data_IF_274093674199
#
_entry.id   IF_274093674199
#
_cell.length_a   1.000
_cell.length_b   1.000
_cell.length_c   1.000
_cell.angle_alpha   90.00
_cell.angle_beta   90.00
_cell.angle_gamma   90.00
#
_symmetry.space_group_name_H-M   'P 1'
#
loop_
_entity.id
_entity.type
_entity.pdbx_description
1 polymer ?
#
# COMPACT_ATOMS: atom_id res chain seq x y z
N UNK A 1 0.35 -13.03 -17.71
CA UNK A 1 0.02 -13.38 -16.22
C UNK A 1 -1.25 -14.50 -16.28
N UNK A 2 -0.99 -15.42 -15.46
CA UNK A 2 -2.40 -16.59 -15.94
C UNK A 2 -3.98 -16.07 -14.87
N UNK A 3 -4.83 -15.86 -15.17
CA UNK A 3 -6.36 -15.63 -14.23
C UNK A 3 -5.98 -16.70 -13.57
N UNK A 4 -6.58 -16.77 -12.00
CA UNK A 4 -7.09 -17.84 -10.99
C UNK A 4 -8.18 -18.90 -11.68
N UNK A 5 -8.66 -18.78 -12.28
CA UNK A 5 -9.24 -19.79 -13.10
C UNK A 5 -8.51 -20.55 -13.58
N UNK A 6 -7.33 -20.40 -14.22
CA UNK A 6 -6.71 -21.32 -14.68
C UNK A 6 -6.02 -22.34 -13.97
N UNK A 7 -5.56 -21.59 -12.86
CA UNK A 7 -4.47 -22.43 -11.29
C UNK A 7 -5.92 -23.73 -10.91
N UNK A 8 -6.96 -23.09 -10.92
CA UNK A 8 -7.99 -23.97 -10.38
C UNK A 8 -8.60 -25.04 -10.53
N UNK A 9 -8.39 -24.88 -12.53
CA UNK A 9 -8.44 -26.40 -12.94
C UNK A 9 -7.23 -26.93 -13.64
N UNK A 10 -6.14 -26.60 -13.67
CA UNK A 10 -4.83 -26.90 -14.01
C UNK A 10 -4.74 -28.38 -12.91
N UNK A 11 -4.26 -29.93 -13.70
CA UNK A 11 -3.95 -30.71 -12.31
C UNK A 11 -2.88 -30.56 -11.10
N UNK A 12 -1.89 -29.47 -11.71
CA UNK A 12 -0.31 -30.01 -11.05
C UNK A 12 -0.60 -28.80 -9.61
N UNK A 13 -2.13 -27.52 -9.97
CA UNK A 13 -1.84 -26.29 -8.75
C UNK A 13 -3.58 -26.86 -8.08
N UNK A 14 -4.45 -27.49 -8.79
CA UNK A 14 -5.54 -28.04 -8.38
C UNK A 14 -5.81 -27.57 -7.15
N UNK A 15 -5.10 -28.86 -6.41
CA UNK A 15 -5.36 -29.29 -5.43
C UNK A 15 -4.95 -28.46 -3.91
N UNK A 16 -3.69 -27.77 -4.22
CA UNK A 16 -3.15 -26.42 -3.46
C UNK A 16 -4.43 -25.25 -3.44
N UNK A 17 -4.35 -24.82 -4.68
CA UNK A 17 -5.64 -23.99 -5.34
C UNK A 17 -6.87 -23.53 -4.35
N UNK A 18 -7.46 -24.94 -4.14
CA UNK A 18 -8.83 -25.64 -3.43
C UNK A 18 -7.93 -25.33 -2.30
N UNK A 19 -7.24 -25.35 -0.97
CA UNK A 19 -6.95 -25.26 -0.24
C UNK A 19 -6.37 -23.54 0.07
N UNK A 20 -7.06 -23.01 -0.30
CA UNK A 20 -7.17 -21.73 0.02
C UNK A 20 -7.53 -21.35 1.55
N UNK A 21 -7.07 -20.90 2.19
CA UNK A 21 -7.35 -20.06 3.41
C UNK A 21 -8.03 -18.81 3.22
N UNK A 22 -9.17 -18.10 3.18
CA UNK A 22 -9.94 -16.96 3.20
C UNK A 22 -10.36 -16.32 4.21
N UNK A 23 -10.44 -16.92 5.55
CA UNK A 23 -10.69 -16.44 6.97
C UNK A 23 -9.82 -16.00 7.73
N UNK A 24 -9.82 -14.97 8.94
CA UNK A 24 -9.04 -15.11 9.85
C UNK A 24 -8.99 -16.49 10.93
N UNK A 25 -10.08 -17.18 11.42
CA UNK A 25 -10.79 -17.86 11.67
C UNK A 25 -9.88 -19.09 11.13
N UNK A 26 -10.21 -19.88 10.07
CA UNK A 26 -9.00 -20.50 9.20
C UNK A 26 -7.85 -20.46 9.31
N UNK A 27 -7.28 -19.41 9.34
CA UNK A 27 -5.69 -18.91 9.67
C UNK A 27 -5.37 -19.58 10.93
N UNK A 28 -6.43 -19.52 12.21
CA UNK A 28 -5.95 -19.44 13.40
C UNK A 28 -6.06 -20.47 13.23
N UNK A 29 -7.10 -21.84 12.95
CA UNK A 29 -7.16 -23.29 12.60
C UNK A 29 -5.68 -23.68 12.79
N UNK A 30 -4.87 -23.19 11.50
CA UNK A 30 -3.75 -23.67 11.20
C UNK A 30 -2.67 -23.32 12.01
N UNK A 31 -2.15 -22.49 12.94
CA UNK A 31 -1.22 -21.85 13.79
C UNK A 31 -0.53 -23.21 14.22
N UNK A 32 -1.02 -24.30 14.79
CA UNK A 32 -0.89 -24.89 15.56
C UNK A 32 0.21 -26.36 15.10
N UNK A 33 -0.55 -26.16 13.94
CA UNK A 33 -0.19 -27.66 13.49
C UNK A 33 0.64 -27.60 11.65
N UNK A 34 1.16 -26.13 11.82
CA UNK A 34 1.44 -25.88 10.72
C UNK A 34 2.69 -24.64 10.60
N UNK A 35 3.61 -24.27 9.66
CA UNK A 35 4.51 -23.80 9.63
C UNK A 35 4.59 -23.02 8.40
N UNK A 36 4.82 -21.98 7.93
CA UNK A 36 4.82 -20.65 7.32
C UNK A 36 5.82 -20.29 6.50
N UNK A 37 5.67 -20.47 5.19
CA UNK A 37 6.50 -19.91 4.24
C UNK A 37 6.44 -18.64 3.17
N UNK A 38 6.55 -17.38 3.14
CA UNK A 38 5.93 -16.37 2.41
C UNK A 38 6.46 -16.35 1.16
N UNK A 39 6.12 -16.25 0.21
CA UNK A 39 6.67 -16.09 -1.33
C UNK A 39 6.24 -15.12 -2.00
N UNK A 40 7.83 -13.87 -2.47
CA UNK A 40 7.40 -12.96 -3.00
C UNK A 40 7.67 -12.55 -4.60
N UNK A 41 7.81 -12.12 -5.43
CA UNK A 41 8.40 -12.10 -6.56
C UNK A 41 8.98 -10.17 -7.32
N UNK A 42 9.64 -10.24 -7.69
CA UNK A 42 9.84 -8.48 -8.49
C UNK A 42 10.26 -8.72 -9.72
N UNK A 43 9.07 -8.34 -10.86
CA UNK A 43 9.13 -8.42 -12.29
C UNK A 43 9.04 -6.85 -12.68
N UNK A 44 9.62 -6.80 -13.69
CA UNK A 44 9.96 -5.11 -14.67
C UNK A 44 8.80 -5.84 -15.84
N UNK A 45 8.52 -4.53 -16.37
CA UNK A 45 7.77 -4.67 -17.48
C UNK A 45 8.82 -3.44 -18.87
N UNK A 46 8.74 -4.59 -19.98
CA UNK A 46 9.72 -4.24 -21.16
C UNK A 46 9.54 -3.66 -22.25
N UNK A 47 8.70 -4.17 -22.84
CA UNK A 47 8.01 -3.45 -24.33
C UNK A 47 6.66 -3.30 -24.51
N UNK A 48 6.03 -4.13 -23.26
CA UNK A 48 4.78 -3.96 -23.21
C UNK A 48 3.85 -4.18 -22.01
N UNK A 49 3.27 -3.64 -20.74
CA UNK A 49 2.82 -3.61 -19.79
C UNK A 49 2.46 -5.73 -19.79
N UNK A 50 2.27 -6.17 -20.63
CA UNK A 50 2.17 -7.95 -20.62
C UNK A 50 3.68 -9.13 -20.66
N UNK A 51 4.35 -7.81 -21.80
CA UNK A 51 5.91 -8.58 -21.14
C UNK A 51 6.58 -8.30 -20.21
N UNK A 52 6.51 -8.77 -19.45
CA UNK A 52 6.90 -8.70 -17.74
C UNK A 52 8.49 -9.48 -17.82
N UNK A 53 9.97 -9.38 -17.59
CA UNK A 53 10.62 -10.32 -16.88
C UNK A 53 10.53 -10.41 -15.43
N UNK A 54 10.81 -11.64 -14.58
CA UNK A 54 10.79 -11.80 -13.32
C UNK A 54 12.55 -11.60 -13.11
N UNK A 55 12.70 -10.55 -12.02
CA UNK A 55 14.34 -10.41 -11.99
C UNK A 55 14.98 -10.75 -10.72
N UNK A 56 13.67 -11.05 -9.38
CA UNK A 56 14.03 -11.54 -8.15
C UNK A 56 12.66 -12.33 -7.61
N UNK A 57 13.04 -13.79 -6.56
CA UNK A 57 12.61 -14.41 -5.81
C UNK A 57 12.61 -14.14 -4.61
N UNK A 58 11.85 -13.80 -3.50
CA UNK A 58 11.77 -13.89 -2.36
C UNK A 58 11.18 -14.96 -1.51
N UNK A 59 11.79 -15.64 -0.82
CA UNK A 59 11.35 -16.78 0.16
C UNK A 59 11.42 -16.52 1.81
N UNK A 60 10.84 -16.58 2.72
CA UNK A 60 11.15 -16.66 4.24
C UNK A 60 10.29 -17.78 4.71
N UNK A 61 11.19 -18.66 5.32
CA UNK A 61 10.40 -19.47 6.48
C UNK A 61 10.00 -19.15 7.82
N UNK A 62 8.85 -19.59 8.29
CA UNK A 62 9.21 -19.74 9.55
C UNK A 62 8.03 -20.66 10.41
N UNK A 63 8.63 -21.23 11.50
CA UNK A 63 7.94 -22.32 12.08
C UNK A 63 7.23 -22.22 12.97
N UNK A 64 7.05 -20.47 13.40
CA UNK A 64 5.51 -20.20 14.07
C UNK A 64 5.46 -18.60 14.11
N UNK A 65 4.48 -17.88 13.98
CA UNK A 65 4.24 -16.70 14.25
C UNK A 65 3.69 -15.97 15.55
N UNK A 66 4.75 -15.83 15.90
CA UNK A 66 4.91 -15.44 17.84
C UNK A 66 5.43 -13.91 18.08
N UNK A 67 5.34 -13.63 18.49
CA UNK A 67 5.54 -12.00 19.34
C UNK A 67 6.34 -12.50 20.71
N UNK A 68 7.56 -12.15 20.72
CA UNK A 68 7.59 -12.64 21.89
C UNK A 68 8.15 -11.17 22.72
N UNK A 69 8.54 -9.85 21.77
CA UNK A 69 8.49 -9.10 22.23
C UNK A 69 6.85 -8.47 22.36
N UNK A 70 7.23 -7.99 23.55
CA UNK A 70 5.72 -6.96 24.11
C UNK A 70 5.27 -5.31 23.49
N UNK A 71 3.68 -6.12 23.29
CA UNK A 71 2.90 -4.87 21.98
C UNK A 71 3.71 -3.71 22.54
N UNK A 72 4.04 -2.79 21.21
CA UNK A 72 3.90 -1.32 21.77
C UNK A 72 3.01 -0.71 22.56
N UNK A 73 3.41 0.01 23.35
CA UNK A 73 2.53 0.49 24.60
C UNK A 73 1.61 1.63 23.74
N UNK A 74 0.35 1.92 23.99
CA UNK A 74 -0.95 2.05 23.45
C UNK A 74 -0.40 4.11 23.74
N UNK A 75 -0.44 4.61 22.64
CA UNK A 75 -0.34 6.10 22.64
C UNK A 75 -0.59 6.73 23.84
N UNK A 76 0.30 7.35 24.51
CA UNK A 76 0.07 8.47 25.35
C UNK A 76 0.44 9.82 24.30
N UNK A 77 -0.15 10.52 24.47
CA UNK A 77 -0.87 12.24 23.68
C UNK A 77 0.83 12.61 24.08
N UNK A 78 1.55 13.17 22.88
CA UNK A 78 3.12 13.15 23.10
C UNK A 78 3.81 12.54 23.16
N UNK A 79 3.77 11.06 23.55
CA UNK A 79 5.38 10.42 22.93
C UNK A 79 5.59 10.19 21.57
N UNK A 80 6.75 9.63 21.20
CA UNK A 80 6.91 9.24 19.95
C UNK A 80 6.86 7.80 20.10
N UNK A 81 6.17 6.86 19.66
CA UNK A 81 5.93 5.70 19.46
C UNK A 81 7.01 5.03 19.31
N UNK A 82 7.31 3.89 20.34
CA UNK A 82 8.24 2.59 20.33
C UNK A 82 8.36 2.21 18.75
N UNK A 83 8.72 1.96 17.66
CA UNK A 83 8.55 1.76 16.74
C UNK A 83 9.12 0.26 16.50
N UNK A 84 8.20 -0.72 16.15
CA UNK A 84 9.12 -1.92 16.32
C UNK A 84 9.95 -2.30 14.98
N UNK A 85 10.84 -2.90 14.51
CA UNK A 85 11.87 -3.30 14.05
C UNK A 85 11.32 -4.45 12.82
N UNK A 86 11.46 -4.76 12.23
CA UNK A 86 11.35 -5.86 11.10
C UNK A 86 12.60 -7.00 11.79
N UNK A 87 13.85 -6.46 11.93
CA UNK A 87 15.05 -7.51 12.06
C UNK A 87 14.59 -8.11 13.79
N UNK A 88 13.65 -7.27 14.36
CA UNK A 88 13.05 -8.13 16.13
C UNK A 88 12.38 -9.32 15.51
N UNK A 89 11.42 -8.84 14.94
CA UNK A 89 10.20 -9.97 14.19
C UNK A 89 11.07 -11.19 13.42
N UNK A 90 12.03 -11.02 13.06
CA UNK A 90 13.10 -11.76 12.53
C UNK A 90 13.56 -12.56 13.40
N UNK A 91 14.20 -11.99 14.59
CA UNK A 91 14.63 -12.53 15.71
C UNK A 91 13.74 -13.34 16.11
N UNK A 92 12.42 -13.07 16.95
CA UNK A 92 11.53 -13.65 17.67
C UNK A 92 11.42 -14.94 16.90
N UNK A 93 11.68 -15.08 15.60
CA UNK A 93 10.49 -15.65 14.45
C UNK A 93 11.89 -17.00 13.98
N UNK A 94 13.22 -16.71 14.32
CA UNK A 94 13.91 -17.25 13.94
C UNK A 94 13.86 -17.51 11.71
N UNK A 95 13.81 -16.30 11.51
CA UNK A 95 13.13 -16.22 10.24
C UNK A 95 14.62 -16.88 9.42
N UNK A 96 13.96 -18.40 8.50
CA UNK A 96 15.14 -18.60 7.17
C UNK A 96 14.77 -17.98 6.41
N UNK A 97 15.99 -17.05 5.19
CA UNK A 97 15.53 -16.40 4.18
C UNK A 97 16.55 -16.61 3.04
N UNK A 98 15.93 -17.02 2.10
CA UNK A 98 16.08 -17.20 0.86
C UNK A 98 15.62 -15.78 -0.49
N UNK A 99 16.90 -14.92 -0.97
CA UNK A 99 16.66 -14.08 -2.11
C UNK A 99 17.62 -14.63 -3.48
N UNK A 100 16.70 -14.83 -4.34
CA UNK A 100 17.34 -15.48 -5.57
C UNK A 100 17.35 -14.02 -6.09
N UNK A 101 18.79 -13.64 -6.95
CA UNK A 101 18.22 -12.48 -7.78
C UNK A 101 18.92 -13.59 -9.06
N UNK A 102 17.74 -12.56 -10.41
CA UNK A 102 18.19 -14.05 -11.66
C UNK A 102 18.82 -13.28 -12.64
N UNK A 103 19.83 -13.22 -12.90
CA UNK A 103 20.24 -13.01 -13.93
C UNK A 103 19.29 -12.72 -15.12
N UNK A 104 19.26 -11.66 -15.70
CA UNK A 104 18.53 -11.25 -16.82
C UNK A 104 19.71 -10.77 -17.98
N UNK A 105 20.53 -11.14 -17.93
CA UNK A 105 22.01 -10.14 -18.89
C UNK A 105 21.77 -11.16 -20.32
N UNK A 106 21.04 -12.09 -20.10
CA UNK A 106 21.11 -13.23 -21.14
C UNK A 106 19.94 -12.93 -21.77
N UNK A 107 18.67 -12.82 -21.10
CA UNK A 107 17.73 -12.24 -21.97
C UNK A 107 16.82 -11.33 -22.20
N UNK A 108 18.25 -9.94 -21.72
CA UNK A 108 17.58 -9.07 -21.59
C UNK A 108 18.99 -7.88 -22.10
N UNK A 109 20.48 -8.43 -21.97
CA UNK A 109 21.54 -7.47 -22.26
C UNK A 109 21.31 -6.19 -21.35
N UNK A 110 22.38 -5.68 -21.51
CA UNK A 110 22.65 -4.21 -20.40
C UNK A 110 21.55 -2.71 -20.57
N UNK A 111 21.47 -2.91 -21.82
CA UNK A 111 20.90 -1.85 -22.54
C UNK A 111 19.23 -1.76 -23.09
N UNK A 112 18.47 -2.50 -22.40
CA UNK A 112 17.10 -2.96 -22.35
C UNK A 112 16.53 -1.30 -22.04
N UNK A 113 15.69 -0.45 -22.55
CA UNK A 113 14.50 0.23 -22.67
C UNK A 113 13.38 -0.55 -21.53
N UNK A 114 13.19 0.03 -20.54
CA UNK A 114 12.03 -0.22 -20.20
C UNK A 114 10.71 0.52 -20.38
N UNK A 115 9.96 0.14 -20.22
CA UNK A 115 8.13 0.59 -20.20
C UNK A 115 8.40 2.00 -19.56
N UNK A 116 8.30 3.13 -20.04
CA UNK A 116 8.69 4.45 -19.40
C UNK A 116 9.91 4.98 -19.78
N UNK A 117 11.20 4.32 -20.48
CA UNK A 117 12.43 5.13 -20.88
C UNK A 117 13.35 4.92 -20.15
N UNK A 118 13.28 4.17 -18.92
CA UNK A 118 14.27 3.76 -18.30
C UNK A 118 14.86 3.13 -18.60
N UNK A 119 16.59 2.85 -18.34
CA UNK A 119 17.00 2.15 -18.69
C UNK A 119 17.84 1.07 -17.57
N UNK A 120 17.76 -0.56 -18.53
CA UNK A 120 18.53 -1.35 -17.29
C UNK A 120 17.19 -2.09 -16.01
N UNK A 121 17.87 -2.78 -15.48
CA UNK A 121 17.18 -2.88 -14.21
C UNK A 121 16.85 -2.11 -13.38
N UNK A 122 15.92 -2.10 -12.80
CA UNK A 122 15.65 -0.42 -11.50
C UNK A 122 16.78 -1.36 -10.41
N UNK A 123 17.47 -0.04 -9.85
CA UNK A 123 18.07 0.10 -8.30
C UNK A 123 16.83 -0.59 -7.50
N UNK A 124 17.41 -1.42 -6.49
CA UNK A 124 16.98 -2.31 -5.76
C UNK A 124 17.20 -1.01 -4.00
N UNK A 125 16.49 -1.28 -3.02
CA UNK A 125 16.70 -1.89 -1.90
C UNK A 125 17.80 -2.56 -1.53
N UNK A 126 18.94 -2.49 -0.57
CA UNK A 126 19.83 -3.26 -0.13
C UNK A 126 18.99 -4.65 0.43
N UNK A 127 19.96 -5.73 0.08
CA UNK A 127 19.24 -6.75 0.77
C UNK A 127 19.53 -6.83 2.64
N UNK A 128 18.36 -7.24 3.11
CA UNK A 128 18.62 -7.37 4.96
C UNK A 128 18.54 -8.42 5.89
N UNK A 129 17.91 -9.50 4.72
CA UNK A 129 17.49 -10.66 5.66
C UNK A 129 17.61 -11.73 4.89
N UNK A 130 18.68 -12.88 5.65
CA UNK A 130 18.59 -14.07 4.98
C UNK A 130 19.48 -14.33 3.93
N UNK A 131 20.00 -15.16 3.51
CA UNK A 131 20.98 -15.51 2.06
C UNK A 131 20.33 -14.99 1.00
N UNK A 132 21.60 -14.14 0.35
CA UNK A 132 21.18 -14.21 -1.28
C UNK A 132 22.17 -14.42 -2.27
N UNK A 133 21.41 -15.25 -3.06
CA UNK A 133 22.35 -15.84 -4.52
C UNK A 133 21.94 -15.38 -6.02
N UNK A 134 22.67 -15.58 -6.71
CA UNK A 134 22.27 -14.91 -8.07
C UNK A 134 22.29 -16.31 -8.77
N UNK A 135 21.45 -16.74 -9.69
CA UNK A 135 20.73 -17.70 -10.62
C UNK A 135 20.65 -17.25 -11.71
N UNK A 136 21.09 -17.93 -12.60
CA UNK A 136 20.47 -18.04 -14.43
C UNK A 136 18.66 -18.51 -13.83
N UNK A 137 17.98 -17.93 -14.71
CA UNK A 137 16.40 -18.43 -14.72
C UNK A 137 15.72 -19.98 -14.67
N UNK A 138 16.61 -20.32 -16.12
CA UNK A 138 16.63 -21.98 -16.63
C UNK A 138 17.08 -22.76 -15.01
N UNK A 139 17.73 -22.17 -14.19
CA UNK A 139 18.39 -22.70 -12.78
C UNK A 139 17.56 -22.66 -11.92
N UNK A 140 16.24 -21.12 -11.83
CA UNK A 140 15.61 -20.89 -10.53
C UNK A 140 15.02 -21.80 -10.26
N UNK A 141 14.52 -23.71 -10.56
CA UNK A 141 13.62 -23.90 -9.95
C UNK A 141 14.63 -24.79 -8.82
N UNK A 142 15.59 -25.32 -9.07
CA UNK A 142 16.81 -26.19 -8.57
C UNK A 142 16.77 -25.69 -6.93
N UNK A 143 17.31 -24.12 -6.68
CA UNK A 143 17.55 -23.74 -5.64
C UNK A 143 16.51 -23.46 -4.78
N UNK A 144 15.40 -23.23 -5.20
CA UNK A 144 13.56 -23.16 -4.45
C UNK A 144 13.27 -24.33 -3.82
N UNK A 145 13.51 -25.21 -5.00
CA UNK A 145 13.06 -26.77 -4.27
C UNK A 145 14.32 -27.07 -3.33
N UNK A 146 15.57 -27.00 -3.35
CA UNK A 146 16.48 -27.33 -2.25
C UNK A 146 16.51 -26.36 -1.34
N UNK A 147 16.16 -25.33 -1.15
CA UNK A 147 15.11 -24.51 0.36
C UNK A 147 14.24 -25.21 0.90
N UNK A 148 13.19 -25.36 0.11
CA UNK A 148 12.16 -26.08 0.23
C UNK A 148 11.98 -27.18 0.96
N UNK A 149 12.82 -28.28 0.19
CA UNK A 149 13.38 -29.83 0.86
C UNK A 149 14.57 -29.82 2.18
N UNK A 150 14.83 -28.87 2.40
CA UNK A 150 15.84 -28.76 3.65
C UNK A 150 15.33 -28.35 5.03
N UNK A 151 13.54 -27.94 4.50
CA UNK A 151 13.03 -27.47 5.85
C UNK A 151 12.13 -28.59 6.63
N UNK A 152 12.45 -28.00 7.82
CA UNK A 152 11.71 -28.97 8.82
C UNK A 152 9.90 -29.84 7.96
N UNK A 153 9.74 -30.89 8.32
CA UNK A 153 9.12 -32.21 7.95
C UNK A 153 8.03 -32.60 9.09
N UNK A 154 8.02 -32.19 10.17
CA UNK A 154 7.15 -31.97 11.48
C UNK A 154 5.59 -31.40 11.60
N UNK A 155 5.80 -30.83 9.91
CA UNK A 155 4.29 -29.97 10.52
C UNK A 155 3.93 -29.73 8.58
N UNK A 156 2.65 -29.62 8.54
CA UNK A 156 2.13 -29.09 7.54
C UNK A 156 2.60 -27.43 6.59
N UNK A 157 3.04 -27.07 5.82
CA UNK A 157 3.60 -25.84 5.09
C UNK A 157 2.94 -25.11 4.57
N UNK A 158 2.38 -24.40 4.79
CA UNK A 158 1.43 -22.94 4.51
C UNK A 158 2.18 -22.06 3.53
N UNK A 159 1.65 -21.99 2.01
CA UNK A 159 2.23 -20.50 1.72
C UNK A 159 1.22 -19.56 1.75
N UNK A 160 2.30 -18.18 2.41
CA UNK A 160 1.58 -16.94 2.54
C UNK A 160 2.46 -15.86 1.48
N UNK A 161 1.09 -15.25 1.19
CA UNK A 161 1.38 -13.99 0.19
C UNK A 161 0.71 -12.79 0.59
N UNK A 162 0.97 -11.48 -0.32
CA UNK A 162 0.21 -10.46 -0.65
C UNK A 162 -0.06 -9.83 -1.89
N UNK A 163 -1.65 -10.38 -1.90
CA UNK A 163 -2.28 -10.07 -3.91
C UNK A 163 -1.39 -10.86 -4.64
N UNK A 164 -1.44 -12.24 -4.18
CA UNK A 164 -0.64 -13.45 -4.80
C UNK A 164 -0.95 -13.63 -6.35
N UNK A 165 -1.29 -12.58 -7.29
CA UNK A 165 -1.64 -13.15 -8.69
C UNK A 165 -0.60 -13.42 -9.48
N UNK A 166 0.65 -12.48 -9.25
CA UNK A 166 1.86 -12.56 -9.90
C UNK A 166 2.43 -13.84 -9.23
N UNK A 167 2.53 -13.96 -8.50
CA UNK A 167 3.46 -15.38 -7.58
C UNK A 167 3.00 -16.62 -7.80
N UNK A 168 1.77 -17.01 -8.09
CA UNK A 168 0.83 -17.96 -8.65
C UNK A 168 1.13 -17.48 -10.16
N UNK A 169 1.92 -17.18 -11.17
CA UNK A 169 1.74 -17.23 -12.42
C UNK A 169 3.18 -17.73 -12.40
N UNK A 170 4.12 -17.53 -11.71
CA UNK A 170 5.78 -17.48 -11.45
C UNK A 170 6.25 -18.90 -10.91
N UNK A 171 5.23 -19.29 -9.76
CA UNK A 171 5.02 -20.54 -9.33
C UNK A 171 4.70 -21.67 -10.29
N UNK A 172 3.67 -21.47 -11.00
CA UNK A 172 3.09 -22.41 -11.73
C UNK A 172 4.27 -22.59 -13.12
N UNK A 173 5.31 -21.37 -13.81
CA UNK A 173 5.83 -21.18 -14.88
C UNK A 173 7.06 -21.93 -14.63
N UNK A 174 7.51 -21.45 -13.34
CA UNK A 174 9.17 -21.11 -13.25
C UNK A 174 9.89 -22.01 -12.05
N UNK A 175 8.79 -22.71 -11.50
CA UNK A 175 9.17 -23.38 -9.97
C UNK A 175 8.11 -24.36 -9.80
N UNK A 176 7.20 -25.18 -11.04
CA UNK A 176 6.40 -26.20 -10.39
C UNK A 176 6.12 -26.69 -9.49
N UNK A 177 7.29 -27.48 -9.43
CA UNK A 177 8.05 -29.04 -8.54
C UNK A 177 8.36 -27.83 -7.12
N UNK A 178 7.74 -26.91 -7.05
CA UNK A 178 7.78 -26.34 -5.37
C UNK A 178 6.69 -26.35 -5.06
N UNK A 179 5.43 -26.60 -5.76
CA UNK A 179 4.39 -26.58 -5.53
C UNK A 179 3.60 -27.65 -4.68
N UNK A 180 4.47 -28.88 -4.72
CA UNK A 180 4.03 -30.27 -3.90
C UNK A 180 4.49 -30.02 -2.05
N UNK A 181 5.11 -28.93 -1.87
CA UNK A 181 5.64 -28.58 -0.44
C UNK A 181 4.68 -28.08 0.46
N UNK A 182 3.52 -27.93 -0.11
CA UNK A 182 2.47 -26.71 0.14
C UNK A 182 1.34 -27.59 0.46
N UNK A 183 0.62 -27.45 1.55
CA UNK A 183 -0.10 -27.99 2.07
C UNK A 183 -1.74 -27.21 1.62
N UNK A 184 -1.35 -25.43 2.09
CA UNK A 184 -2.55 -24.58 2.08
C UNK A 184 -1.72 -23.25 1.45
N UNK A 185 -2.31 -22.70 1.04
CA UNK A 185 -2.56 -21.33 0.58
C UNK A 185 -3.15 -19.98 1.42
N UNK A 186 -2.96 -18.79 2.16
CA UNK A 186 -3.52 -17.99 2.42
C UNK A 186 -2.54 -16.60 1.02
N UNK A 187 -4.03 -16.13 1.21
CA UNK A 187 -3.53 -14.20 0.44
C UNK A 187 -3.73 -13.46 1.69
N UNK A 188 -2.91 -13.00 2.51
CA UNK A 188 -3.41 -11.91 3.02
C UNK A 188 -4.47 -11.00 3.25
N UNK A 189 -4.36 -10.42 1.70
CA UNK A 189 -5.57 -9.72 1.57
C UNK A 189 -7.06 -9.61 1.89
N UNK A 190 -7.02 -11.43 1.23
CA UNK A 190 -8.39 -12.02 2.00
C UNK A 190 -8.57 -12.23 3.38
N UNK A 191 -7.71 -11.86 4.29
CA UNK A 191 -7.58 -12.20 5.83
C UNK A 191 -8.10 -10.58 6.07
N UNK A 192 -7.80 -9.42 5.33
CA UNK A 192 -8.23 -8.71 5.59
C UNK A 192 -9.67 -8.10 5.37
N UNK A 193 -10.08 -8.55 4.22
CA UNK A 193 -11.45 -8.57 3.41
C UNK A 193 -12.06 -8.82 4.60
N UNK A 194 -12.04 -10.12 5.28
CA UNK A 194 -12.82 -10.83 6.07
C UNK A 194 -12.31 -9.92 7.41
N UNK A 195 -11.51 -9.43 8.07
CA UNK A 195 -12.11 -8.48 8.84
C UNK A 195 -12.53 -7.28 9.16
N UNK A 196 -12.09 -6.16 7.86
CA UNK A 196 -12.53 -5.39 6.87
C UNK A 196 -14.14 -5.53 6.70
N UNK A 197 -14.65 -6.68 6.49
CA UNK A 197 -16.05 -7.04 5.97
C UNK A 197 -16.10 -5.65 4.45
N UNK A 198 -15.30 -5.79 3.45
CA UNK A 198 -15.00 -4.73 2.92
C UNK A 198 -15.06 -5.14 1.53
N UNK A 199 -15.06 -4.91 0.43
CA UNK A 199 -14.65 -4.92 -1.22
C UNK A 199 -13.41 -5.08 -1.27
N UNK A 200 -13.09 -5.22 -2.48
CA UNK A 200 -11.20 -5.83 -2.59
C UNK A 200 -10.62 -4.60 -3.43
N UNK A 201 -11.48 -3.30 -3.87
CA UNK A 201 -11.40 -2.21 -4.91
C UNK A 201 -10.53 -1.33 -4.08
N UNK A 202 -10.45 -1.16 -3.05
CA UNK A 202 -9.77 0.01 -1.98
C UNK A 202 -8.85 -0.35 -0.91
N UNK A 203 -7.85 -1.45 -1.19
CA UNK A 203 -7.31 -2.49 -0.25
C UNK A 203 -5.93 -0.99 -0.41
N UNK A 204 -5.45 -1.53 1.18
CA UNK A 204 -4.50 -0.51 1.26
C UNK A 204 -2.60 -1.31 0.61
N UNK A 205 -1.81 -0.90 0.42
CA UNK A 205 -0.71 -1.83 0.19
C UNK A 205 -0.14 -1.87 1.22
N UNK A 206 0.61 -3.20 1.25
CA UNK A 206 1.47 -3.81 2.37
C UNK A 206 2.56 -3.11 3.17
N UNK A 207 3.16 -2.15 2.69
CA UNK A 207 3.87 -0.90 3.18
C UNK A 207 3.16 0.05 4.27
N UNK A 208 1.48 -0.12 3.92
CA UNK A 208 0.83 0.84 4.52
C UNK A 208 0.29 0.40 5.82
N UNK A 209 0.29 -1.13 5.93
CA UNK A 209 -0.87 -1.55 6.99
C UNK A 209 0.51 -2.12 7.61
N UNK A 210 1.48 -2.27 7.25
CA UNK A 210 2.68 -2.96 8.25
C UNK A 210 3.33 -1.66 9.19
N UNK A 211 3.23 -0.76 9.05
CA UNK A 211 3.32 0.48 8.97
C UNK A 211 2.00 1.13 10.23
N UNK A 212 0.76 0.81 9.71
CA UNK A 212 -0.14 0.88 11.04
C UNK A 212 -0.42 0.42 11.99
N UNK A 213 0.15 -0.83 11.61
CA UNK A 213 0.66 -1.93 12.59
C UNK A 213 1.47 -1.66 13.82
N UNK A 214 2.36 -0.24 13.46
CA UNK A 214 3.15 0.02 13.94
C UNK A 214 4.86 -0.37 14.14
N UNK A 215 4.76 -1.05 12.86
CA UNK A 215 6.27 -0.76 12.52
C UNK A 215 7.30 0.09 11.81
N UNK A 216 8.44 -0.33 12.03
CA UNK A 216 8.68 1.08 11.31
C UNK A 216 8.89 1.79 9.89
N UNK A 217 8.70 2.67 9.57
CA UNK A 217 8.15 2.50 8.27
C UNK A 217 9.78 2.69 7.23
N UNK A 218 10.76 2.90 8.43
CA UNK A 218 12.37 2.91 7.05
C UNK A 218 12.65 1.37 6.91
N UNK A 219 12.02 0.77 7.52
CA UNK A 219 11.89 -0.92 7.37
C UNK A 219 10.97 -1.60 5.92
N UNK A 220 9.95 -0.56 5.72
CA UNK A 220 9.42 -0.77 4.63
C UNK A 220 8.92 -0.16 3.25
N UNK A 221 9.61 1.53 3.54
CA UNK A 221 9.27 1.79 2.84
C UNK A 221 10.53 2.16 2.05
N UNK A 222 10.50 2.57 0.86
CA UNK A 222 12.00 2.89 0.08
C UNK A 222 12.40 4.12 0.46
N UNK A 223 13.20 4.27 1.18
CA UNK A 223 14.14 5.80 1.48
C UNK A 223 14.23 6.83 0.61
N UNK A 224 13.34 7.98 0.84
CA UNK A 224 13.54 8.98 0.29
C UNK A 224 14.95 9.79 -0.23
N UNK A 225 15.48 9.53 -1.14
CA UNK A 225 17.38 9.75 -1.34
C UNK A 225 18.13 9.23 -2.22
N UNK A 226 18.22 10.18 -3.40
CA UNK A 226 19.64 9.62 -4.46
C UNK A 226 19.02 8.19 -6.00
N UNK A 227 18.87 9.43 -6.25
CA UNK A 227 19.17 9.61 -8.09
C UNK A 227 18.24 8.60 -8.81
N UNK A 228 18.29 8.96 -10.01
CA UNK A 228 17.44 8.49 -11.86
C UNK A 228 17.11 7.23 -11.86
N UNK A 229 17.11 5.69 -11.31
CA UNK A 229 17.29 4.86 -11.69
C UNK A 229 16.48 3.43 -10.96
N UNK A 230 15.93 4.38 -10.13
CA UNK A 230 14.79 3.45 -9.04
C UNK A 230 14.79 2.87 -7.48
N UNK A 231 14.04 2.91 -6.91
CA UNK A 231 14.04 2.65 -5.44
C UNK A 231 13.21 1.48 -5.05
N UNK A 232 13.59 0.15 -5.98
CA UNK A 232 12.54 -0.69 -6.24
C UNK A 232 12.88 -1.87 -4.88
N UNK A 233 11.62 -2.70 -4.96
CA UNK A 233 11.12 -3.53 -3.75
C UNK A 233 12.16 -4.31 -4.16
N UNK A 234 12.55 -5.40 -2.54
CA UNK A 234 13.24 -6.29 -2.45
C UNK A 234 12.02 -7.73 -2.19
N UNK A 235 12.49 -8.55 -2.99
CA UNK A 235 11.12 -9.59 -2.68
C UNK A 235 11.87 -10.47 -1.50
N UNK A 236 12.84 -10.29 -1.24
CA UNK A 236 13.51 -11.00 -0.16
C UNK A 236 13.33 -10.38 1.72
N UNK A 237 13.02 -8.97 1.49
CA UNK A 237 12.67 -7.73 2.51
C UNK A 237 11.59 -8.56 2.65
N UNK A 238 10.46 -8.14 1.44
CA UNK A 238 9.13 -8.24 1.14
C UNK A 238 8.00 -9.19 1.91
N UNK A 239 8.68 -10.66 1.48
CA UNK A 239 8.66 -12.46 2.21
C UNK A 239 8.25 -11.61 3.82
N UNK A 240 9.49 -11.24 4.59
CA UNK A 240 9.96 -11.15 5.93
C UNK A 240 8.68 -10.24 6.11
N UNK A 241 8.20 -8.68 5.41
CA UNK A 241 7.15 -7.95 5.41
C UNK A 241 6.00 -8.50 5.69
N UNK A 242 5.63 -9.37 4.73
CA UNK A 242 4.62 -10.33 4.28
C UNK A 242 4.50 -11.39 5.88
N UNK A 243 5.29 -11.68 6.50
CA UNK A 243 5.22 -12.75 7.42
C UNK A 243 4.67 -11.89 8.80
N UNK A 244 5.40 -10.78 9.17
CA UNK A 244 5.06 -9.95 10.03
C UNK A 244 3.83 -9.53 10.10
N UNK A 245 3.03 -9.18 8.34
CA UNK A 245 1.78 -8.58 8.32
C UNK A 245 0.95 -9.56 9.29
N UNK A 246 1.08 -11.60 8.55
CA UNK A 246 0.34 -12.42 8.86
C UNK A 246 0.32 -12.23 10.35
N UNK A 247 2.05 -12.07 11.21
CA UNK A 247 1.37 -12.26 12.50
C UNK A 247 0.32 -11.02 13.03
N UNK A 248 0.81 -9.52 12.73
CA UNK A 248 0.09 -8.86 12.85
C UNK A 248 -1.73 -8.63 13.23
N UNK A 249 -1.97 -9.30 12.09
CA UNK A 249 -3.54 -9.89 11.26
C UNK A 249 -4.18 -11.06 12.62
N UNK A 250 -3.24 -11.36 13.42
CA UNK A 250 -3.40 -12.46 14.16
C UNK A 250 -3.58 -11.78 15.18
N UNK A 251 -3.33 -10.68 15.90
CA UNK A 251 -3.59 -9.78 16.89
C UNK A 251 -4.88 -8.76 16.96
N UNK A 252 -6.21 -9.69 17.23
CA UNK A 252 -7.05 -8.39 17.94
C UNK A 252 -7.53 -7.59 18.12
N UNK A 253 -6.49 -7.18 19.05
CA UNK A 253 -5.69 -5.60 19.07
C UNK A 253 -5.68 -4.84 18.08
N UNK A 254 -5.06 -5.02 17.11
CA UNK A 254 -5.00 -4.19 15.86
C UNK A 254 -6.01 -4.46 14.84
N UNK A 255 -7.14 -5.14 15.23
CA UNK A 255 -8.03 -5.08 13.86
C UNK A 255 -9.27 -3.58 14.17
N UNK A 256 -8.98 -3.01 14.93
CA UNK A 256 -9.90 -1.54 15.65
C UNK A 256 -8.83 -0.68 14.68
N UNK A 257 -7.67 -1.01 14.67
CA UNK A 257 -7.06 0.42 13.77
C UNK A 257 -7.03 -0.18 12.69
N UNK A 258 -7.03 -1.51 12.07
CA UNK A 258 -7.32 -2.06 10.90
C UNK A 258 -9.06 -1.18 10.32
N UNK A 259 -9.57 -1.24 10.65
CA UNK A 259 -10.98 -1.31 10.59
C UNK A 259 -10.79 0.73 10.63
N UNK A 260 -10.71 1.03 11.30
CA UNK A 260 -10.25 2.82 11.42
C UNK A 260 -9.77 3.14 10.04
N UNK A 261 -8.68 2.62 9.76
CA UNK A 261 -7.54 2.89 9.07
C UNK A 261 -8.49 2.47 7.34
N UNK A 262 -8.75 1.39 7.46
CA UNK A 262 -9.37 0.96 5.81
C UNK A 262 -11.10 1.92 5.87
N UNK A 263 -11.78 2.08 6.86
CA UNK A 263 -12.63 3.26 6.69
C UNK A 263 -12.23 4.29 6.28
N UNK A 264 -11.49 5.09 6.47
CA UNK A 264 -10.61 6.35 5.88
C UNK A 264 -10.20 6.37 4.60
N UNK A 265 -10.04 4.68 4.35
CA UNK A 265 -9.00 4.98 3.02
C UNK A 265 -10.17 4.82 1.98
N UNK A 266 -11.65 4.24 2.41
CA UNK A 266 -12.62 4.10 1.39
C UNK A 266 -13.02 5.64 0.80
N UNK A 267 -13.25 6.43 2.06
CA UNK A 267 -13.52 7.88 1.48
C UNK A 267 -12.27 8.39 1.26
N UNK A 268 -11.02 8.34 1.61
CA UNK A 268 -10.07 8.98 1.26
C UNK A 268 -9.65 8.77 -1.02
N UNK A 269 -10.35 10.09 -1.14
CA UNK A 269 -10.24 10.46 -2.52
C UNK A 269 -8.66 10.28 -3.34
N UNK A 270 -8.28 10.13 -4.46
CA UNK A 270 -7.29 11.05 -5.46
C UNK A 270 -7.95 12.20 -5.88
N UNK A 271 -7.32 13.80 -5.37
CA UNK A 271 -7.36 14.81 -5.81
C UNK A 271 -8.40 15.45 -6.74
N UNK A 272 -9.09 14.75 -7.54
CA UNK A 272 -9.84 14.82 -8.34
C UNK A 272 -11.64 14.65 -7.81
N UNK A 273 -12.25 15.64 -7.84
CA UNK A 273 -13.71 15.14 -7.77
C UNK A 273 -14.13 14.70 -8.91
N UNK A 274 -13.86 13.12 -9.04
CA UNK A 274 -14.29 12.57 -10.56
C UNK A 274 -15.41 13.66 -11.20
N UNK A 275 -15.40 13.46 -12.41
CA UNK A 275 -16.72 13.86 -13.25
C UNK A 275 -17.81 12.80 -13.40
N UNK A 276 -17.24 11.79 -12.36
CA UNK A 276 -18.19 11.06 -12.45
C UNK A 276 -19.02 11.25 -10.67
N UNK A 277 -18.80 11.83 -10.01
CA UNK A 277 -19.53 12.28 -8.83
C UNK A 277 -20.36 13.36 -9.59
N UNK A 278 -21.57 12.99 -9.42
CA UNK A 278 -23.02 13.88 -9.88
C UNK A 278 -22.41 15.39 -8.94
N UNK A 279 -22.46 16.67 -9.31
CA UNK A 279 -22.77 17.53 -8.41
C UNK A 279 -24.04 18.19 -7.36
N UNK A 280 -24.79 17.51 -8.39
CA UNK A 280 -26.64 18.07 -7.93
C UNK A 280 -26.73 16.93 -6.96
N UNK A 281 -25.98 15.72 -6.61
CA UNK A 281 -26.37 14.67 -5.89
C UNK A 281 -25.35 14.53 -4.54
N UNK A 282 -24.56 15.48 -4.08
CA UNK A 282 -23.54 15.57 -3.11
C UNK A 282 -22.90 17.05 -2.33
N UNK A 283 -23.36 17.16 -1.15
CA UNK A 283 -22.83 18.71 -0.84
C UNK A 283 -21.50 18.43 -0.64
N UNK A 284 -20.87 19.45 -0.82
CA UNK A 284 -19.37 19.63 -0.49
C UNK A 284 -18.97 20.83 0.53
N UNK A 285 -17.87 20.54 1.29
CA UNK A 285 -17.47 21.54 2.20
C UNK A 285 -15.99 21.55 1.61
N UNK A 286 -15.63 22.79 1.52
CA UNK A 286 -13.80 23.22 1.33
C UNK A 286 -12.94 23.08 2.83
N UNK A 287 -12.15 22.50 2.86
CA UNK A 287 -11.23 23.56 4.19
C UNK A 287 -10.03 23.86 3.96
N UNK A 288 -9.80 24.83 4.46
CA UNK A 288 -8.64 25.45 4.01
C UNK A 288 -8.04 26.21 5.22
N UNK A 289 -6.74 26.63 5.71
CA UNK A 289 -5.70 27.33 6.12
C UNK A 289 -4.98 28.64 5.38
N UNK A 290 -4.50 29.43 6.36
CA UNK A 290 -3.95 30.47 5.84
C UNK A 290 -2.56 30.00 5.43
N UNK A 291 -2.40 29.82 3.89
CA UNK A 291 -1.48 28.97 3.21
C UNK A 291 -1.87 27.36 2.69
N UNK A 292 -0.56 26.90 3.45
CA UNK A 292 -0.54 25.16 2.85
C UNK A 292 -1.42 24.85 4.10
N UNK A 293 -2.30 23.57 4.11
CA UNK A 293 -2.80 22.99 4.39
C UNK A 293 -1.69 22.23 5.46
N UNK A 294 -1.99 22.59 6.79
CA UNK A 294 -1.67 21.77 8.23
C UNK A 294 -1.05 20.39 7.67
N UNK A 295 -0.11 20.10 7.96
CA UNK A 295 0.02 18.74 7.85
C UNK A 295 -0.46 17.60 8.25
N UNK A 296 -1.06 17.86 9.35
CA UNK A 296 -2.50 16.86 10.16
C UNK A 296 -3.38 16.58 8.83
N UNK A 297 -3.94 17.32 7.88
CA UNK A 297 -4.40 17.29 7.08
C UNK A 297 -4.25 17.86 5.28
N UNK A 298 -2.68 17.37 5.28
CA UNK A 298 -2.63 17.89 3.57
C UNK A 298 -2.55 16.72 2.79
N UNK A 299 -3.34 15.51 2.89
CA UNK A 299 -3.65 14.39 2.00
C UNK A 299 -4.93 14.33 2.29
N UNK A 300 -5.74 13.54 1.14
CA UNK A 300 -6.73 13.04 1.42
C UNK A 300 -7.22 11.62 2.56
N UNK A 301 -6.03 11.30 2.60
CA UNK A 301 -6.37 9.93 3.70
C UNK A 301 -6.07 10.78 5.26
N UNK A 302 -5.71 11.81 5.74
CA UNK A 302 -5.36 12.45 6.41
C UNK A 302 -6.72 13.09 6.96
N UNK A 303 -6.87 14.50 5.62
CA UNK A 303 -8.72 14.40 5.72
C UNK A 303 -9.32 13.59 6.31
N UNK A 304 -9.50 11.98 5.82
CA UNK A 304 -10.49 11.32 6.35
C UNK A 304 -10.08 11.05 7.47
N UNK A 305 -9.45 10.91 8.37
CA UNK A 305 -8.56 10.42 9.55
C UNK A 305 -9.25 11.46 10.39
N UNK A 306 -9.06 12.51 10.14
CA UNK A 306 -9.50 13.76 10.74
C UNK A 306 -11.08 13.88 10.98
N UNK A 307 -11.68 13.67 9.81
CA UNK A 307 -12.90 14.17 10.12
C UNK A 307 -14.16 13.02 9.60
N UNK A 308 -13.81 12.04 9.89
CA UNK A 308 -14.38 10.65 9.98
C UNK A 308 -16.03 10.50 10.55
N UNK A 309 -15.61 11.03 12.41
CA UNK A 309 -17.14 11.22 12.81
C UNK A 309 -17.94 12.30 12.43
N UNK A 310 -17.55 12.75 11.10
CA UNK A 310 -18.51 13.99 10.50
C UNK A 310 -19.66 12.91 9.12
N UNK A 311 -18.80 11.59 8.97
CA UNK A 311 -19.12 10.51 8.46
C UNK A 311 -19.12 11.06 6.90
N UNK A 312 -18.31 11.33 6.34
CA UNK A 312 -18.08 12.50 5.05
C UNK A 312 -18.32 10.78 3.73
N UNK A 313 -18.99 11.28 2.86
CA UNK A 313 -19.05 10.29 1.72
C UNK A 313 -17.41 10.23 1.10
N UNK A 314 -16.84 11.09 1.13
CA UNK A 314 -15.56 11.65 0.14
C UNK A 314 -14.78 12.44 0.91
N UNK A 315 -13.11 12.55 0.67
CA UNK A 315 -12.32 13.43 1.06
C UNK A 315 -11.37 13.52 0.18
N UNK A 316 -10.95 14.80 0.15
CA UNK A 316 -9.81 14.36 -0.79
C UNK A 316 -8.70 16.23 -0.78
N UNK A 317 -8.01 16.31 -1.75
CA UNK A 317 -7.03 17.85 -2.18
C UNK A 317 -7.40 18.21 -3.46
N UNK A 318 -7.82 19.66 -3.27
CA UNK A 318 -8.01 20.33 -4.35
C UNK A 318 -6.86 20.85 -4.59
N UNK A 319 -6.18 21.13 -4.25
CA UNK A 319 -4.61 22.13 -4.01
C UNK A 319 -3.91 21.76 -2.90
N UNK A 320 -2.91 22.69 -2.66
CA UNK A 320 -1.64 22.63 -1.70
C UNK A 320 -2.18 22.80 -0.41
N UNK A 321 -3.80 23.85 -0.20
CA UNK A 321 -4.00 25.06 0.04
C UNK A 321 -5.47 24.70 0.60
N UNK A 322 -5.99 23.94 -0.05
CA UNK A 322 -7.72 23.64 -0.27
C UNK A 322 -7.65 21.94 -0.01
N UNK A 323 -8.27 21.74 0.91
CA UNK A 323 -8.83 19.82 0.91
C UNK A 323 -10.68 20.14 1.08
N UNK A 324 -10.92 19.32 0.30
CA UNK A 324 -12.58 18.92 0.63
C UNK A 324 -13.18 18.25 1.17
N UNK A 325 -14.72 17.79 1.98
CA UNK A 325 -15.13 16.49 2.15
C UNK A 325 -16.81 16.56 1.87
N UNK A 326 -17.06 15.45 1.70
CA UNK A 326 -18.36 15.35 0.62
C UNK A 326 -18.99 14.43 2.14
N UNK A 327 -20.51 14.92 1.53
CA UNK A 327 -22.02 14.47 2.54
C UNK A 327 -23.06 14.28 1.94
N UNK A 328 -24.11 13.30 2.23
CA UNK A 328 -25.01 12.84 1.91
C UNK A 328 -26.17 13.81 1.89
N UNK A 329 -25.74 14.76 2.63
CA UNK A 329 -27.33 15.91 2.64
C UNK A 329 -27.13 17.30 3.06
N UNK A 330 -27.75 18.55 2.86
CA UNK A 330 -27.13 19.65 3.81
C UNK A 330 -27.18 19.79 4.94
N UNK A 331 -27.80 18.82 5.35
CA UNK A 331 -27.45 19.19 6.74
C UNK A 331 -26.92 18.95 7.87
N UNK A 332 -26.39 17.79 7.08
CA UNK A 332 -24.85 17.24 7.35
C UNK A 332 -23.65 17.91 6.83
N UNK A 333 -23.63 19.05 5.99
CA UNK A 333 -22.97 19.78 5.45
C UNK A 333 -22.85 21.19 6.31
N UNK A 334 -23.86 21.43 6.42
CA UNK A 334 -23.97 22.32 7.79
C UNK A 334 -23.74 22.18 8.81
N UNK A 335 -23.94 21.30 9.51
CA UNK A 335 -23.50 20.65 10.90
C UNK A 335 -21.75 20.60 10.90
N UNK A 336 -21.38 19.66 9.66
CA UNK A 336 -19.68 20.00 9.82
C UNK A 336 -19.29 21.25 9.12
N UNK A 337 -19.68 22.31 8.29
CA UNK A 337 -18.95 23.86 8.36
C UNK A 337 -19.05 24.15 10.08
N UNK A 338 -20.20 24.31 10.74
CA UNK A 338 -20.54 24.79 11.92
C UNK A 338 -19.60 24.25 13.47
N UNK A 339 -19.09 23.26 12.89
CA UNK A 339 -18.25 22.68 14.11
C UNK A 339 -16.81 22.85 13.72
N UNK A 340 -16.23 22.74 12.66
CA UNK A 340 -14.94 22.96 11.83
C UNK A 340 -14.60 24.32 11.34
N UNK A 341 -15.56 25.39 10.88
CA UNK A 341 -15.07 26.80 10.48
C UNK A 341 -14.64 27.65 11.85
N UNK A 342 -13.02 27.91 11.95
CA UNK A 342 -12.82 28.41 12.68
C UNK A 342 -12.16 27.45 13.73
N UNK A 343 -12.19 25.28 13.80
CA UNK A 343 -11.40 25.08 14.29
C UNK A 343 -9.91 25.22 14.24
N UNK A 344 -9.38 25.24 15.71
CA UNK A 344 -7.84 25.38 15.96
C UNK A 344 -7.51 24.00 16.45
N UNK A 345 -6.43 23.08 15.76
CA UNK A 345 -5.92 22.30 15.32
C UNK A 345 -4.91 22.64 16.54
N UNK A 346 -4.37 21.32 17.35
CA UNK A 346 -3.82 20.71 18.43
C UNK A 346 -2.42 21.20 18.56
N UNK A 347 -1.58 21.35 16.77
CA UNK A 347 -0.66 22.24 16.05
C UNK A 347 -0.72 23.78 16.39
N UNK A 348 -1.65 24.06 16.32
CA UNK A 348 -1.77 25.94 16.84
C UNK A 348 -2.44 26.67 15.04
N UNK A 349 -2.61 25.89 14.09
CA UNK A 349 -3.02 26.37 12.93
C UNK A 349 -4.65 26.68 13.16
N UNK A 350 -5.22 27.29 12.84
CA UNK A 350 -6.55 27.39 12.77
C UNK A 350 -7.44 27.07 11.18
N UNK A 351 -8.25 26.48 10.84
CA UNK A 351 -8.96 25.67 9.98
C UNK A 351 -9.79 26.90 9.27
N UNK A 352 -10.21 27.26 8.35
CA UNK A 352 -11.63 27.15 7.62
C UNK A 352 -12.29 26.74 6.91
N UNK A 353 -13.73 26.34 7.10
CA UNK A 353 -14.93 25.42 6.59
C UNK A 353 -16.04 26.06 5.61
N UNK A 354 -16.15 25.82 4.65
CA UNK A 354 -17.20 26.64 3.93
C UNK A 354 -17.96 25.79 2.61
N UNK A 355 -18.82 25.99 2.83
CA UNK A 355 -19.59 25.25 1.32
C UNK A 355 -19.04 25.51 -0.27
N UNK A 356 -18.66 24.69 -0.60
CA UNK A 356 -18.35 24.89 -2.54
C UNK A 356 -19.42 24.92 -2.80
N UNK A 357 -19.21 26.26 -4.18
CA UNK A 357 -20.01 27.07 -4.29
C UNK A 357 -19.37 26.22 -5.94
N UNK A 358 -20.07 26.01 -6.99
CA UNK A 358 -19.98 25.00 -8.20
C UNK A 358 -20.51 26.57 -9.01
N UNK A 359 -20.00 27.40 -9.74
CA UNK A 359 -19.66 28.89 -10.34
C UNK A 359 -20.86 28.32 -11.75
N UNK A 360 -21.34 27.19 -11.75
CA UNK A 360 -22.49 27.19 -12.94
C UNK A 360 -23.84 27.70 -12.23
N UNK A 361 -24.26 27.65 -10.88
CA UNK A 361 -25.69 28.43 -10.44
C UNK A 361 -25.83 28.98 -9.81
N UNK A 362 -24.53 30.32 -9.93
CA UNK A 362 -24.36 31.44 -9.28
C UNK A 362 -24.66 32.37 -10.64
N UNK A 363 -25.50 33.50 -10.30
CA UNK A 363 -25.75 34.50 -11.24
C UNK A 363 -24.70 35.47 -11.05
N UNK A 364 -23.73 35.32 -11.85
CA UNK A 364 -22.55 36.19 -12.06
C UNK A 364 -22.56 37.45 -11.68
N UNK A 365 -23.57 38.23 -11.31
CA UNK A 365 -24.16 39.96 -10.80
C UNK A 365 -24.10 39.93 -9.76
N UNK A 366 -24.29 39.17 -8.92
CA UNK A 366 -24.84 39.13 -7.71
C UNK A 366 -23.38 39.25 -6.58
N UNK A 367 -23.23 39.99 -5.72
CA UNK A 367 -21.89 40.47 -5.02
C UNK A 367 -21.18 38.84 -4.63
N UNK A 368 -21.75 37.89 -4.39
CA UNK A 368 -21.75 36.69 -4.19
C UNK A 368 -20.76 35.90 -5.42
N UNK A 369 -21.51 36.25 -6.79
CA UNK A 369 -20.50 36.08 -7.89
C UNK A 369 -19.68 36.91 -8.15
N UNK A 370 -19.61 37.95 -7.61
CA UNK A 370 -18.14 38.66 -8.09
C UNK A 370 -17.03 38.19 -6.77
N UNK A 371 -17.37 37.92 -5.45
CA UNK A 371 -16.48 37.34 -4.57
C UNK A 371 -16.00 36.31 -5.20
N UNK A 372 -17.11 35.37 -6.12
CA UNK A 372 -16.61 34.04 -6.65
C UNK A 372 -15.81 34.36 -7.76
N UNK A 373 -15.81 35.15 -8.61
CA UNK A 373 -14.97 35.82 -9.74
C UNK A 373 -13.42 36.06 -9.43
N UNK A 374 -13.62 36.80 -8.48
CA UNK A 374 -12.01 36.85 -7.43
C UNK A 374 -11.40 35.58 -6.92
N UNK A 375 -12.45 34.58 -6.09
CA UNK A 375 -11.26 33.70 -5.38
C UNK A 375 -11.17 32.54 -6.82
N UNK A 376 -11.68 32.19 -8.25
CA UNK A 376 -11.66 32.12 -9.57
C UNK A 376 -10.35 32.52 -9.66
N UNK A 377 -10.21 33.85 -9.65
CA UNK A 377 -8.80 34.85 -10.46
C UNK A 377 -7.58 34.18 -9.29
N UNK A 378 -7.75 34.12 -8.47
CA UNK A 378 -6.88 33.80 -7.01
C UNK A 378 -6.39 32.11 -7.09
N UNK A 379 -7.48 31.36 -7.40
CA UNK A 379 -6.97 29.87 -7.63
C UNK A 379 -6.67 29.66 -9.25
N UNK A 380 -6.75 30.39 -9.94
CA UNK A 380 -5.85 30.65 -11.96
C UNK A 380 -5.01 30.89 -11.34
N UNK A 381 -4.44 31.92 -10.65
CA UNK A 381 -2.96 32.37 -10.16
C UNK A 381 -2.19 31.89 -8.94
N UNK A 382 -2.68 31.16 -8.40
CA UNK A 382 -2.23 30.17 -7.74
C UNK A 382 -1.62 28.88 -8.23
N UNK A 383 -2.12 28.08 -9.61
CA UNK A 383 -2.42 27.18 -10.26
C UNK A 383 -0.98 27.61 -11.12
N UNK A 384 -0.99 28.93 -11.79
CA UNK A 384 -0.29 29.73 -12.63
C UNK A 384 1.37 29.55 -11.95
N UNK A 385 1.29 30.25 -10.47
CA UNK A 385 2.48 30.03 -9.89
C UNK A 385 3.22 28.81 -9.24
N UNK A 386 2.24 27.89 -8.99
CA UNK A 386 2.58 26.68 -8.94
C UNK A 386 3.31 25.80 -10.46
N UNK A 387 2.49 25.97 -11.33
CA UNK A 387 3.30 25.90 -12.12
C UNK A 387 4.34 26.77 -13.21
N UNK A 388 4.83 27.44 -12.76
CA UNK A 388 5.81 28.74 -12.78
C UNK A 388 6.81 28.08 -12.58
N UNK A 389 6.82 28.03 -10.63
CA UNK A 389 7.91 27.57 -9.81
C UNK A 389 8.59 26.34 -10.52
N UNK A 390 7.51 25.16 -10.91
CA UNK A 390 7.82 23.61 -11.44
C UNK A 390 8.64 24.07 -13.00
N UNK A 391 8.47 24.84 -13.72
CA UNK A 391 9.22 25.63 -15.10
C UNK A 391 10.53 26.17 -14.67
N UNK A 392 10.36 26.77 -14.26
CA UNK A 392 11.78 28.15 -13.14
C UNK A 392 12.98 27.11 -12.53
N UNK A 393 12.46 25.70 -11.93
CA UNK A 393 13.40 24.77 -11.42
C UNK A 393 13.93 24.02 -12.43
N UNK A 394 13.06 23.20 -13.74
CA UNK A 394 13.61 23.20 -14.67
C UNK A 394 14.28 24.08 -15.92
N UNK A 395 14.17 25.30 -15.82
CA UNK A 395 15.64 26.30 -17.14
C UNK A 395 16.60 26.21 -16.33
N UNK A 396 17.23 26.38 -14.99
CA UNK A 396 18.58 26.23 -14.67
C UNK A 396 18.99 24.74 -14.65
N UNK A 397 18.77 23.92 -14.60
CA UNK A 397 19.35 22.73 -14.85
C UNK A 397 20.09 22.18 -16.35
N UNK A 398 20.04 23.43 -17.49
CA UNK A 398 20.62 22.97 -18.48
C UNK A 398 21.34 24.26 -18.78
N UNK A 399 22.12 24.77 -18.14
CA UNK A 399 23.11 26.27 -17.71
C UNK A 399 24.12 25.56 -17.55
#
# INVERSE_FOLDING_TARGET
MGRYQQFERDPATRDLFKNRITTLNGFREVLESSCFLALDTEHVAITSGSDRVLHQVGLAFSKTLKSRHPPCPPQEPGMIRPKRRLFHFVEDNNIEGLTLNIDTSKKLGDDVLRVGGFRGMPVRRPHRFGEQKTVDIEDLEAPVVEFLSNLPRDKSLVLVGFGMGAEWTYLWANFPAAIRFFSAWVDLSDIVIDITSSPPSQFPSLEYLIWGFGYWRKDVAPGRGIRSDGNADNAGDDVVTTLALAQALLDERKHETLLFEYACFRIAGPGRIRRSYDPDKCFIATVRSDGELPIKISTSLKMARKFIDFNPVHTGILSGEVGFATFRSKEELDYFIGCVDGMVLHTGETISAHRYIQIEQVDMKTPEGENLKEEERIMRRIKREADVEEVVELGDLFS
#
